data_IF_487752146271
#
_entry.id   IF_487752146271
#
_cell.length_a   1.000
_cell.length_b   1.000
_cell.length_c   1.000
_cell.angle_alpha   90.00
_cell.angle_beta   90.00
_cell.angle_gamma   90.00
#
_symmetry.space_group_name_H-M   'P 1'
#
loop_
_entity.id
_entity.type
_entity.pdbx_description
1 polymer ?
#
# COMPACT_ATOMS: atom_id res chain seq x y z
N UNK A 1 7.51 -18.45 -14.28
CA UNK A 1 6.34 -18.96 -14.39
C UNK A 1 5.35 -18.18 -15.22
N UNK A 2 4.50 -19.14 -15.57
CA UNK A 2 3.58 -17.62 -15.54
C UNK A 2 2.10 -18.46 -15.16
N UNK A 3 1.29 -17.49 -14.44
CA UNK A 3 -0.16 -17.62 -13.73
C UNK A 3 -0.87 -18.63 -14.41
N UNK A 4 -1.45 -19.36 -14.00
CA UNK A 4 -2.42 -20.51 -14.73
C UNK A 4 -3.94 -20.52 -13.78
N UNK A 5 -5.27 -20.82 -14.46
CA UNK A 5 -6.47 -21.06 -13.95
C UNK A 5 -5.78 -22.78 -12.90
N UNK A 6 -6.51 -22.29 -11.63
CA UNK A 6 -6.01 -23.34 -10.69
C UNK A 6 -4.71 -23.04 -9.71
N UNK A 7 -4.24 -21.83 -10.08
CA UNK A 7 -2.73 -21.35 -9.17
C UNK A 7 -4.45 -20.13 -7.85
N UNK A 8 -3.27 -20.29 -6.36
CA UNK A 8 -3.69 -19.65 -5.69
C UNK A 8 -2.97 -18.19 -5.34
N UNK A 9 -2.96 -17.18 -5.54
CA UNK A 9 -2.95 -15.85 -5.73
C UNK A 9 -2.89 -15.14 -4.60
N UNK A 10 -1.97 -14.39 -4.02
CA UNK A 10 -2.02 -13.42 -3.23
C UNK A 10 -1.55 -12.07 -3.81
N UNK A 11 -2.23 -10.66 -3.64
CA UNK A 11 -2.48 -10.20 -4.18
C UNK A 11 -1.81 -8.80 -2.81
N UNK A 12 -0.59 -8.89 -2.46
CA UNK A 12 0.41 -7.75 -1.41
C UNK A 12 0.28 -6.46 -1.61
N UNK A 13 0.13 -5.23 -0.80
CA UNK A 13 0.46 -4.09 -0.92
C UNK A 13 0.75 -3.32 0.23
N UNK A 14 1.11 -2.50 0.46
CA UNK A 14 1.18 -1.56 1.82
C UNK A 14 -0.13 -0.81 2.25
N UNK A 15 -1.13 -0.43 1.49
CA UNK A 15 -1.93 0.80 1.34
C UNK A 15 -3.15 0.25 0.28
N UNK A 16 -4.57 -0.25 0.63
CA UNK A 16 -5.65 0.33 0.06
C UNK A 16 -6.62 1.78 0.57
N UNK A 17 -5.87 2.62 -0.09
CA UNK A 17 -6.40 3.89 -0.74
C UNK A 17 -7.76 4.17 -1.24
N UNK A 18 -7.37 4.65 -2.94
CA UNK A 18 -8.78 4.97 -3.44
C UNK A 18 -9.07 3.21 -4.11
N UNK A 19 -8.39 2.67 -3.84
CA UNK A 19 -8.52 0.93 -4.71
C UNK A 19 -8.36 1.05 -5.56
N UNK A 20 -8.00 1.73 -6.48
CA UNK A 20 -7.74 2.06 -7.96
C UNK A 20 -6.66 1.16 -8.63
N UNK A 21 -5.89 1.40 -7.99
CA UNK A 21 -4.55 0.17 -8.32
C UNK A 21 -4.64 -1.54 -7.99
N UNK A 22 -5.24 -1.93 -6.94
CA UNK A 22 -5.41 -3.07 -6.14
C UNK A 22 -6.31 -3.78 -7.58
N UNK A 23 -7.55 -2.79 -7.55
CA UNK A 23 -8.61 -2.93 -8.51
C UNK A 23 -8.17 -3.25 -10.31
N UNK A 24 -7.45 -2.29 -10.61
CA UNK A 24 -6.60 -2.44 -11.90
C UNK A 24 -6.18 -3.89 -12.16
N UNK A 25 -5.20 -4.14 -10.93
CA UNK A 25 -4.32 -5.54 -10.62
C UNK A 25 -4.97 -6.79 -10.67
N UNK A 26 -6.15 -6.40 -9.96
CA UNK A 26 -7.42 -7.82 -9.60
C UNK A 26 -7.67 -8.13 -10.85
N UNK A 27 -8.47 -7.33 -11.82
CA UNK A 27 -9.27 -7.34 -12.76
C UNK A 27 -8.10 -8.11 -14.07
N UNK A 28 -6.93 -7.51 -14.35
CA UNK A 28 -6.17 -8.08 -14.75
C UNK A 28 -6.14 -9.82 -14.22
N UNK A 29 -5.87 -10.13 -13.57
CA UNK A 29 -5.83 -11.05 -12.89
C UNK A 29 -7.00 -12.45 -13.57
N UNK A 30 -8.19 -11.47 -13.23
CA UNK A 30 -9.32 -12.24 -13.36
C UNK A 30 -9.78 -12.69 -14.71
N UNK A 31 -9.05 -11.77 -15.52
CA UNK A 31 -9.29 -11.73 -17.17
C UNK A 31 -8.03 -12.67 -17.68
N UNK A 32 -7.24 -12.97 -16.42
CA UNK A 32 -6.24 -14.42 -17.27
C UNK A 32 -7.00 -15.51 -16.47
N UNK A 33 -7.97 -15.61 -16.21
CA UNK A 33 -8.49 -16.87 -16.07
C UNK A 33 -8.28 -17.31 -14.04
N UNK A 34 -7.76 -16.41 -13.49
CA UNK A 34 -7.86 -16.60 -12.28
C UNK A 34 -9.16 -16.23 -11.45
N UNK A 35 -9.94 -17.38 -10.89
CA UNK A 35 -10.88 -17.38 -9.92
C UNK A 35 -11.03 -16.35 -9.38
N UNK A 36 -11.86 -15.54 -8.39
CA UNK A 36 -12.22 -14.96 -7.53
C UNK A 36 -11.78 -15.27 -5.90
N UNK A 37 -12.14 -16.30 -5.77
CA UNK A 37 -11.62 -17.54 -4.89
C UNK A 37 -10.75 -17.80 -4.84
N UNK A 38 -9.62 -17.73 -5.83
CA UNK A 38 -8.33 -18.09 -5.37
C UNK A 38 -7.13 -16.89 -5.75
N UNK A 39 -8.16 -15.70 -5.69
CA UNK A 39 -6.84 -14.37 -5.45
C UNK A 39 -7.38 -13.67 -4.29
N UNK A 40 -6.63 -13.94 -3.51
CA UNK A 40 -6.41 -12.88 -2.00
C UNK A 40 -5.74 -11.97 -1.91
N UNK A 41 -6.17 -10.16 -1.77
CA UNK A 41 -6.10 -9.20 -1.69
C UNK A 41 -5.68 -9.20 0.11
N UNK A 42 -4.43 -8.82 0.31
CA UNK A 42 -3.54 -8.30 1.53
C UNK A 42 -2.97 -7.17 1.66
N UNK A 43 -3.74 -6.46 2.46
CA UNK A 43 -2.79 -4.87 3.16
C UNK A 43 -2.73 -4.73 3.66
N UNK A 44 -1.68 -3.58 4.50
CA UNK A 44 -1.35 -3.54 5.88
C UNK A 44 -2.14 -2.48 6.62
N UNK A 45 -2.38 -1.29 5.56
CA UNK A 45 -3.51 -0.28 5.76
C UNK A 45 -4.53 -0.20 4.81
N UNK A 46 -5.84 -0.22 5.19
CA UNK A 46 -6.85 -0.37 4.63
C UNK A 46 -7.99 0.76 5.12
N UNK A 47 -7.99 1.84 3.82
CA UNK A 47 -8.97 2.76 4.08
C UNK A 47 -9.86 2.86 3.35
N UNK A 48 -11.15 3.44 4.62
CA UNK A 48 -12.53 3.02 3.82
C UNK A 48 -13.04 4.17 3.92
N UNK A 49 -13.56 4.82 2.97
CA UNK A 49 -14.49 5.78 3.15
C UNK A 49 -15.40 6.15 2.93
N UNK A 50 -16.21 6.30 3.94
CA UNK A 50 -17.81 6.08 4.11
C UNK A 50 -18.65 7.00 3.59
N UNK A 51 -18.18 8.08 3.13
CA UNK A 51 -19.16 9.27 2.55
C UNK A 51 -19.15 9.55 0.94
N UNK A 52 -18.40 8.47 0.66
CA UNK A 52 -18.34 7.88 -1.04
C UNK A 52 -19.53 7.22 -1.16
N UNK A 53 -20.63 7.71 -1.68
CA UNK A 53 -21.68 6.76 -2.47
C UNK A 53 -21.04 5.09 -3.27
N UNK A 54 -19.96 5.21 -3.84
CA UNK A 54 -19.44 4.06 -5.00
C UNK A 54 -18.37 3.65 -4.02
N UNK A 55 -18.23 2.67 -4.04
CA UNK A 55 -16.60 1.79 -3.45
C UNK A 55 -16.27 0.69 -4.54
N UNK A 56 -15.04 0.46 -4.82
CA UNK A 56 -14.65 -0.53 -5.87
C UNK A 56 -15.19 -1.76 -5.31
N UNK A 57 -15.26 -2.53 -6.47
CA UNK A 57 -16.25 -3.70 -5.98
C UNK A 57 -15.37 -4.81 -5.80
N UNK A 58 -13.75 -4.33 -5.66
CA UNK A 58 -12.65 -5.26 -4.94
C UNK A 58 -12.15 -4.89 -3.94
N UNK A 59 -12.74 -5.54 -2.91
CA UNK A 59 -12.04 -4.90 -1.35
C UNK A 59 -10.96 -5.67 -0.90
N UNK A 60 -10.27 -5.19 -0.04
CA UNK A 60 -9.07 -6.30 1.19
C UNK A 60 -10.14 -7.66 1.53
N UNK A 61 -9.46 -8.55 1.69
CA UNK A 61 -9.55 -10.05 2.10
C UNK A 61 -9.29 -9.78 3.78
N UNK A 62 -8.03 -9.25 3.65
CA UNK A 62 -7.32 -9.33 4.82
C UNK A 62 -6.18 -7.75 5.28
N UNK A 63 -6.33 -7.58 6.13
CA UNK A 63 -5.61 -6.22 6.33
C UNK A 63 -5.04 -5.93 8.11
N UNK A 64 -4.22 -5.08 8.25
CA UNK A 64 -3.76 -4.92 9.84
C UNK A 64 -4.17 -4.16 10.99
N UNK A 65 -4.69 -2.80 9.99
CA UNK A 65 -5.11 -1.97 10.17
C UNK A 65 -6.32 -1.48 9.04
N UNK A 66 -7.72 -0.81 9.93
CA UNK A 66 -8.57 -0.53 9.07
C UNK A 66 -8.99 1.38 9.66
N UNK A 67 -9.16 2.11 8.23
CA UNK A 67 -9.36 3.68 8.94
C UNK A 67 -10.91 3.68 8.12
N UNK A 68 -11.91 3.84 9.18
CA UNK A 68 -13.39 4.36 8.78
C UNK A 68 -13.47 5.95 8.20
N UNK A 69 -12.94 6.98 7.23
CA UNK A 69 -12.68 8.11 6.92
C UNK A 69 -13.88 8.54 7.11
N UNK A 70 -14.67 9.46 7.98
CA UNK A 70 -16.31 10.42 7.56
C UNK A 70 -16.03 11.47 6.65
N UNK A 71 -14.90 11.83 6.31
CA UNK A 71 -15.33 13.36 5.79
C UNK A 71 -13.76 13.27 5.14
N UNK A 72 -13.62 14.10 4.06
CA UNK A 72 -12.27 14.33 3.50
C UNK A 72 -11.01 15.19 4.58
N UNK A 73 -11.60 16.02 5.57
CA UNK A 73 -10.82 16.23 6.39
C UNK A 73 -10.35 15.25 7.41
N UNK A 74 -10.74 14.05 7.45
CA UNK A 74 -10.02 13.10 8.25
C UNK A 74 -8.96 12.55 7.51
N UNK A 75 -9.39 12.70 6.49
CA UNK A 75 -7.81 11.57 5.71
C UNK A 75 -6.68 11.90 5.74
N UNK A 76 -5.68 11.59 6.18
CA UNK A 76 -4.50 11.62 6.27
C UNK A 76 -3.22 10.61 6.13
N UNK A 77 -2.20 11.23 5.25
CA UNK A 77 -1.19 10.67 4.52
C UNK A 77 -0.50 9.58 5.40
N UNK A 78 -0.16 8.26 4.88
CA UNK A 78 0.40 7.66 5.14
C UNK A 78 1.68 7.03 4.79
N UNK A 79 2.59 7.78 5.75
CA UNK A 79 3.88 7.70 5.24
C UNK A 79 4.88 5.94 5.15
N UNK A 80 5.07 5.50 4.47
CA UNK A 80 6.00 3.98 4.11
C UNK A 80 7.37 4.89 3.97
N UNK A 81 8.14 4.89 5.19
CA UNK A 81 9.70 4.66 5.05
C UNK A 81 10.43 4.21 3.82
N UNK A 82 10.17 2.52 3.99
CA UNK A 82 10.56 1.96 3.30
C UNK A 82 10.33 2.45 1.86
N UNK A 83 9.16 3.29 1.32
CA UNK A 83 9.12 3.65 -0.19
C UNK A 83 9.74 4.96 -0.33
N UNK A 84 9.41 5.60 0.78
CA UNK A 84 9.77 7.31 0.96
C UNK A 84 11.20 7.07 0.54
N UNK A 85 12.23 6.21 1.34
CA UNK A 85 13.66 6.34 0.89
C UNK A 85 14.51 5.53 0.08
N UNK A 86 13.71 4.64 -0.72
CA UNK A 86 14.51 3.81 -1.59
C UNK A 86 14.70 4.97 -2.84
N UNK A 87 15.82 4.92 -3.26
CA UNK A 87 16.97 5.61 -4.59
C UNK A 87 16.53 7.16 -4.39
N UNK A 88 16.80 7.52 -2.56
CA UNK A 88 17.12 9.08 -2.29
C UNK A 88 18.63 8.78 -2.27
N UNK A 89 19.07 10.03 -2.52
CA UNK A 89 20.56 10.57 -2.38
C UNK A 89 20.82 10.80 -0.56
N UNK A 90 21.92 11.09 -0.89
CA UNK A 90 22.37 11.00 1.04
C UNK A 90 22.09 13.01 1.04
N UNK A 91 22.39 13.44 0.00
CA UNK A 91 21.89 15.11 -0.08
C UNK A 91 20.44 14.66 0.28
N UNK A 92 19.29 14.25 -0.33
CA UNK A 92 18.35 14.82 0.17
C UNK A 92 17.46 13.93 1.24
N UNK A 93 18.05 12.80 1.39
CA UNK A 93 18.10 12.60 2.69
C UNK A 93 18.42 13.21 4.09
N UNK A 94 19.07 14.09 3.60
CA UNK A 94 20.03 14.97 4.40
C UNK A 94 19.03 16.45 4.90
N UNK A 95 18.43 16.84 3.62
CA UNK A 95 17.68 18.11 3.61
C UNK A 95 16.09 17.73 3.19
N UNK A 96 15.84 16.44 3.68
CA UNK A 96 14.23 16.61 3.61
C UNK A 96 13.75 15.76 5.09
N UNK A 97 14.96 14.74 5.70
CA UNK A 97 14.57 13.91 6.56
C UNK A 97 15.18 14.55 7.67
N UNK A 98 16.73 14.69 7.67
CA UNK A 98 18.17 14.10 9.10
C UNK A 98 18.11 15.98 9.50
N UNK A 99 17.52 16.72 8.35
CA UNK A 99 18.15 18.34 9.01
C UNK A 99 17.24 18.84 10.13
N UNK A 100 15.91 18.01 10.35
CA UNK A 100 14.77 18.36 11.35
C UNK A 100 14.86 17.49 12.58
N UNK A 101 15.29 15.79 12.21
CA UNK A 101 15.38 14.97 12.79
C UNK A 101 16.35 14.21 13.20
N UNK A 102 17.44 15.22 13.82
CA UNK A 102 18.79 13.89 14.36
C UNK A 102 18.93 12.78 14.38
N UNK A 103 17.84 12.27 15.24
CA UNK A 103 17.72 10.55 15.67
C UNK A 103 17.48 9.53 14.53
N UNK A 104 16.52 10.67 13.90
CA UNK A 104 16.55 9.55 12.59
C UNK A 104 17.42 9.28 11.74
N UNK A 105 18.44 10.43 11.98
CA UNK A 105 19.86 10.33 10.88
C UNK A 105 20.33 8.42 11.79
N UNK A 106 20.58 8.31 12.60
CA UNK A 106 20.82 7.10 13.05
C UNK A 106 19.87 6.05 13.26
N UNK A 107 19.00 6.20 13.45
CA UNK A 107 18.27 4.99 13.21
C UNK A 107 17.97 4.35 11.34
N UNK A 108 17.95 5.50 10.12
CA UNK A 108 17.87 5.13 9.10
C UNK A 108 19.38 4.82 8.27
N UNK A 109 20.35 5.51 8.90
CA UNK A 109 21.82 5.43 8.67
C UNK A 109 21.69 3.76 8.99
N UNK A 110 21.78 3.24 9.74
CA UNK A 110 21.16 1.52 10.41
C UNK A 110 20.76 0.61 9.61
N UNK A 111 19.57 0.90 9.48
CA UNK A 111 18.88 0.12 8.62
C UNK A 111 19.30 0.39 7.26
N UNK A 112 19.70 1.25 6.62
CA UNK A 112 19.94 1.57 4.98
C UNK A 112 21.43 1.29 4.61
N UNK A 113 22.24 0.89 5.87
CA UNK A 113 23.72 0.36 6.12
C UNK A 113 24.57 1.70 5.46
N UNK A 114 23.76 2.89 5.67
CA UNK A 114 24.58 3.88 5.22
C UNK A 114 25.52 5.02 6.43
#
# INVERSE_FOLDING_TARGET
ERLRPGDKVMLVDDIFDSGDTVNALANILLDRGIPREDLKIIVHDYKYFTYKEEQHPIQPDYYCRKFEINSPDEDRWIHYMSHELVGLSDDDLEKYYYKDDPELRDVLSTILGK
#
